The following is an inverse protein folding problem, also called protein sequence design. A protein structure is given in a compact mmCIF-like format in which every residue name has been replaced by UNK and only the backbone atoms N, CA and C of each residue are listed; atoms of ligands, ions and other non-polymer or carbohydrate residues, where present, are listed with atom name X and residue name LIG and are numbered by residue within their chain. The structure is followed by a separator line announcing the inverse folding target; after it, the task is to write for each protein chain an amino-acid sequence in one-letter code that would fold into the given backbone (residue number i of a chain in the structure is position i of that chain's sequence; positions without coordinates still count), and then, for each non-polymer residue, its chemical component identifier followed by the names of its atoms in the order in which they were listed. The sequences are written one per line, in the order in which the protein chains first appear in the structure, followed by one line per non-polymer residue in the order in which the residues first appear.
data_IF_068417562184
#
_entry.id   IF_068417562184
#
_cell.length_a   1.000
_cell.length_b   1.000
_cell.length_c   1.000
_cell.angle_alpha   90.00
_cell.angle_beta   90.00
_cell.angle_gamma   90.00
#
_symmetry.space_group_name_H-M   'P 1'
#
loop_
_entity.id
_entity.type
_entity.pdbx_description
1 polymer ?
#
# COMPACT_ATOMS: atom_id res chain seq x y z
N UNK A 1 -28.70 -20.37 46.07
CA UNK A 1 -29.71 -19.55 44.55
C UNK A 1 -28.57 -19.46 43.60
N UNK A 2 -28.63 -20.52 42.62
CA UNK A 2 -27.87 -20.84 41.38
C UNK A 2 -28.30 -19.40 40.49
N UNK A 3 -26.77 -19.01 40.31
CA UNK A 3 -26.58 -17.79 39.12
C UNK A 3 -26.52 -18.70 37.97
N UNK A 4 -27.50 -18.57 37.14
CA UNK A 4 -27.27 -18.81 35.77
C UNK A 4 -26.05 -18.99 34.76
N UNK A 5 -25.81 -19.53 34.47
CA UNK A 5 -24.74 -19.48 33.97
C UNK A 5 -25.00 -19.43 32.32
N UNK A 6 -24.83 -17.90 31.62
CA UNK A 6 -25.38 -17.71 30.76
C UNK A 6 -24.16 -18.76 29.28
N UNK A 7 -24.92 -19.84 28.90
CA UNK A 7 -24.66 -20.23 27.62
C UNK A 7 -23.94 -19.31 26.80
N UNK A 8 -22.97 -19.78 26.04
CA UNK A 8 -22.82 -18.52 25.42
C UNK A 8 -23.30 -18.90 24.16
N UNK A 9 -24.00 -17.88 23.07
CA UNK A 9 -24.67 -18.09 21.81
C UNK A 9 -23.53 -19.13 21.08
N UNK A 10 -23.91 -20.23 20.39
CA UNK A 10 -22.88 -20.74 19.31
C UNK A 10 -22.19 -20.32 18.16
N UNK A 11 -20.89 -20.05 18.72
CA UNK A 11 -19.81 -19.42 17.66
C UNK A 11 -20.11 -20.41 16.37
N UNK A 12 -20.07 -19.65 15.33
CA UNK A 12 -20.26 -20.82 14.19
C UNK A 12 -18.86 -20.51 13.82
N UNK A 13 -17.85 -21.80 13.77
CA UNK A 13 -16.84 -22.20 13.33
C UNK A 13 -16.13 -21.06 12.49
N UNK A 14 -14.90 -20.49 12.27
CA UNK A 14 -14.72 -19.52 10.98
C UNK A 14 -14.66 -20.48 9.45
N UNK A 15 -14.18 -21.90 9.99
CA UNK A 15 -14.25 -23.15 8.75
C UNK A 15 -15.67 -23.28 8.27
N UNK A 16 -17.17 -22.77 9.11
CA UNK A 16 -18.17 -23.33 8.62
C UNK A 16 -18.87 -21.86 7.88
N UNK A 17 -18.16 -20.94 8.27
CA UNK A 17 -18.50 -19.11 7.79
C UNK A 17 -17.73 -19.19 6.43
N UNK A 18 -16.43 -19.45 6.00
CA UNK A 18 -16.04 -19.76 4.70
C UNK A 18 -16.60 -20.57 3.36
N UNK A 19 -17.63 -21.29 3.97
CA UNK A 19 -18.22 -22.42 2.97
C UNK A 19 -19.35 -21.45 2.66
N UNK A 20 -19.93 -20.44 3.32
CA UNK A 20 -21.66 -20.11 3.42
C UNK A 20 -21.79 -19.48 1.61
N UNK A 21 -23.13 -19.61 1.13
CA UNK A 21 -23.35 -18.97 0.35
C UNK A 21 -23.49 -17.84 0.39
N UNK A 22 -23.77 -16.92 -1.13
CA UNK A 22 -23.58 -15.71 -0.95
C UNK A 22 -24.92 -15.04 -0.44
N UNK A 23 -26.07 -15.64 -0.47
CA UNK A 23 -27.31 -15.43 0.22
C UNK A 23 -27.21 -15.47 1.42
N UNK A 24 -26.30 -16.11 1.64
CA UNK A 24 -26.65 -16.67 4.06
C UNK A 24 -25.60 -14.93 4.25
N UNK A 25 -24.28 -15.31 3.76
CA UNK A 25 -23.52 -13.99 3.89
C UNK A 25 -24.43 -12.57 4.15
N UNK A 26 -24.74 -12.18 2.80
CA UNK A 26 -25.75 -11.04 2.78
C UNK A 26 -26.50 -11.10 4.23
N UNK A 27 -27.17 -12.11 4.57
CA UNK A 27 -28.65 -12.14 5.59
C UNK A 27 -27.70 -11.87 7.06
N UNK A 28 -26.75 -12.69 7.37
CA UNK A 28 -25.79 -12.75 8.49
C UNK A 28 -25.02 -11.76 8.75
N UNK A 29 -24.26 -10.85 7.34
CA UNK A 29 -23.79 -9.85 7.82
C UNK A 29 -23.61 -8.95 8.79
N UNK A 30 -25.13 -8.74 9.42
CA UNK A 30 -25.31 -7.32 10.65
C UNK A 30 -24.96 -8.31 11.94
N UNK A 31 -25.36 -9.90 12.01
CA UNK A 31 -25.11 -10.47 13.16
C UNK A 31 -23.44 -11.26 13.24
N UNK A 32 -22.80 -11.36 11.65
CA UNK A 32 -21.91 -11.61 12.28
C UNK A 32 -20.14 -10.88 12.14
N UNK A 33 -20.80 -9.74 11.25
CA UNK A 33 -19.63 -8.85 10.88
C UNK A 33 -19.17 -7.63 12.44
N UNK A 34 -19.71 -7.49 13.35
CA UNK A 34 -19.39 -6.93 14.44
C UNK A 34 -18.85 -8.22 15.45
N UNK A 35 -18.93 -9.48 15.21
CA UNK A 35 -18.36 -10.52 15.93
C UNK A 35 -17.16 -10.94 15.16
N UNK A 36 -17.02 -10.66 14.13
CA UNK A 36 -15.82 -11.62 13.19
C UNK A 36 -14.79 -9.80 13.50
N UNK A 37 -15.06 -8.67 13.94
CA UNK A 37 -14.76 -8.04 13.98
C UNK A 37 -14.42 -7.30 15.74
N UNK A 38 -14.89 -8.24 16.68
CA UNK A 38 -14.61 -8.11 17.75
C UNK A 38 -13.16 -9.46 18.15
N UNK A 39 -13.44 -10.40 17.54
CA UNK A 39 -12.35 -11.39 17.31
C UNK A 39 -11.25 -10.58 16.81
N UNK A 40 -11.12 -10.20 15.45
CA UNK A 40 -10.11 -9.58 15.14
C UNK A 40 -9.23 -8.42 15.87
N UNK A 41 -10.09 -7.92 16.97
CA UNK A 41 -9.43 -6.85 17.59
C UNK A 41 -9.11 -7.55 19.12
N UNK A 42 -9.34 -8.73 19.29
CA UNK A 42 -8.57 -9.37 20.19
C UNK A 42 -7.87 -10.20 20.74
N UNK A 43 -7.63 -10.83 18.65
CA UNK A 43 -6.35 -12.10 18.87
C UNK A 43 -5.11 -11.19 18.91
N UNK A 44 -4.20 -12.58 19.96
CA UNK A 44 -2.86 -11.61 19.63
C UNK A 44 -2.14 -12.61 18.43
N UNK A 45 -2.60 -13.82 17.58
CA UNK A 45 -2.07 -14.28 16.66
C UNK A 45 -2.32 -14.01 14.91
N UNK A 46 -1.04 -13.90 15.02
CA UNK A 46 -1.02 -13.34 13.02
C UNK A 46 -1.91 -13.98 12.16
N UNK A 47 -1.80 -15.28 12.75
CA UNK A 47 -2.14 -16.28 11.52
C UNK A 47 -3.92 -16.53 11.54
N UNK A 48 -4.17 -16.04 12.80
CA UNK A 48 -5.80 -15.96 13.20
C UNK A 48 -6.31 -14.98 12.99
N UNK A 49 -5.86 -13.81 12.66
CA UNK A 49 -5.88 -12.53 12.22
C UNK A 49 -6.07 -12.49 10.74
N UNK A 50 -4.75 -13.24 9.94
CA UNK A 50 -5.42 -13.33 8.25
C UNK A 50 -6.16 -13.97 8.01
N UNK A 51 -6.70 -15.42 8.58
CA UNK A 51 -7.65 -16.08 8.09
C UNK A 51 -9.07 -14.98 8.59
N UNK A 52 -9.48 -14.27 9.89
CA UNK A 52 -10.50 -13.46 9.77
C UNK A 52 -10.71 -12.23 8.94
N UNK A 53 -9.45 -11.94 8.67
CA UNK A 53 -9.50 -10.84 7.41
C UNK A 53 -9.73 -11.39 5.78
N UNK A 54 -9.23 -12.66 5.68
CA UNK A 54 -9.73 -13.09 4.57
C UNK A 54 -10.94 -13.71 4.22
N UNK A 55 -11.65 -14.04 5.46
CA UNK A 55 -13.09 -13.98 5.50
C UNK A 55 -14.32 -13.15 5.35
N UNK A 56 -13.75 -12.16 5.94
CA UNK A 56 -14.16 -10.49 5.91
C UNK A 56 -14.23 -10.14 4.18
N UNK A 57 -12.91 -10.19 3.85
CA UNK A 57 -13.01 -9.66 2.48
C UNK A 57 -12.82 -10.08 0.97
N UNK A 58 -13.10 -12.11 1.40
CA UNK A 58 -13.85 -12.90 0.33
C UNK A 58 -15.18 -12.80 0.51
N UNK A 59 -16.04 -12.84 1.86
CA UNK A 59 -17.29 -13.51 2.10
C UNK A 59 -18.00 -12.00 2.62
N UNK A 60 -17.87 -11.20 3.33
CA UNK A 60 -19.05 -10.17 3.41
C UNK A 60 -18.52 -8.55 2.93
N UNK A 61 -17.40 -8.27 2.32
CA UNK A 61 -17.09 -7.06 1.81
C UNK A 61 -17.92 -6.86 0.48
N UNK A 62 -18.34 -7.67 -0.39
CA UNK A 62 -18.83 -8.23 -0.87
C UNK A 62 -20.26 -7.41 -1.00
N UNK A 63 -21.02 -7.53 -0.06
CA UNK A 63 -22.77 -6.97 0.86
C UNK A 63 -22.20 -5.39 1.24
N UNK A 64 -21.27 -5.33 1.43
CA UNK A 64 -21.07 -4.62 2.17
C UNK A 64 -21.26 -2.57 1.69
N UNK A 65 -21.93 -1.78 2.57
CA UNK A 65 -22.69 -0.69 1.36
C UNK A 65 -20.90 0.26 1.10
N UNK A 66 -20.63 0.42 0.00
CA UNK A 66 -19.92 1.06 -0.27
C UNK A 66 -19.94 2.53 0.31
N UNK A 67 -20.81 3.52 0.47
CA UNK A 67 -20.58 4.71 0.97
C UNK A 67 -20.43 5.14 2.57
N UNK A 68 -20.57 3.28 3.69
CA UNK A 68 -20.63 3.29 4.70
C UNK A 68 -18.79 2.49 4.95
N UNK A 69 -18.45 2.29 3.61
CA UNK A 69 -17.36 0.98 4.01
C UNK A 69 -15.90 1.62 4.51
N UNK A 70 -15.75 2.67 4.49
CA UNK A 70 -14.58 3.48 5.72
C UNK A 70 -15.04 3.32 6.84
N UNK A 71 -16.73 3.92 7.95
CA UNK A 71 -16.61 3.91 8.81
C UNK A 71 -17.28 2.13 9.68
N UNK A 72 -17.89 1.21 8.60
CA UNK A 72 -17.81 -0.12 9.23
C UNK A 72 -16.90 -1.19 9.51
N UNK A 73 -15.89 -0.79 8.33
CA UNK A 73 -14.67 -1.44 7.98
C UNK A 73 -13.51 -1.37 8.27
N UNK A 74 -13.06 -0.28 7.17
CA UNK A 74 -11.77 0.25 6.96
C UNK A 74 -10.89 0.74 8.13
N UNK A 75 -11.22 1.75 9.40
CA UNK A 75 -11.29 2.62 9.44
C UNK A 75 -10.55 1.73 10.72
N UNK A 76 -11.95 0.80 11.17
CA UNK A 76 -11.56 -1.15 12.40
C UNK A 76 -10.82 -1.91 11.92
N UNK A 77 -10.60 -1.86 10.93
CA UNK A 77 -9.64 -3.09 10.58
C UNK A 77 -8.01 -2.80 9.88
N UNK A 78 -7.93 -1.96 9.14
CA UNK A 78 -6.75 -1.74 8.50
C UNK A 78 -5.68 -0.91 9.23
N UNK A 79 -5.39 0.07 10.62
CA UNK A 79 -5.11 0.28 11.20
C UNK A 79 -4.02 -0.68 12.30
N UNK A 80 -4.76 -1.71 12.72
CA UNK A 80 -4.58 -2.90 13.62
C UNK A 80 -3.73 -3.55 11.97
N UNK A 81 -4.42 -4.12 10.62
CA UNK A 81 -3.47 -4.48 9.65
C UNK A 81 -2.55 -4.07 9.75
N UNK A 82 -1.86 -3.04 10.04
CA UNK A 82 -1.05 -2.00 9.60
C UNK A 82 0.37 -2.80 10.61
N UNK A 83 -0.10 -2.32 11.34
CA UNK A 83 0.13 -2.56 13.15
C UNK A 83 1.03 -4.90 12.50
N UNK A 84 0.06 -4.88 12.67
CA UNK A 84 0.25 -6.32 12.41
C UNK A 84 1.32 -6.79 11.80
N UNK A 85 1.50 -6.19 10.42
CA UNK A 85 2.55 -5.92 9.32
C UNK A 85 3.94 -5.58 9.64
N UNK A 86 4.15 -4.62 10.64
CA UNK A 86 4.84 -3.95 10.65
C UNK A 86 5.71 -4.76 11.70
N UNK A 87 5.31 -5.70 12.97
CA UNK A 87 5.36 -6.29 13.91
C UNK A 87 5.82 -7.84 13.39
N UNK A 88 5.12 -7.96 12.37
CA UNK A 88 5.57 -9.20 11.42
C UNK A 88 7.15 -8.64 10.84
N UNK A 89 7.03 -7.40 10.11
CA UNK A 89 8.54 -6.73 9.37
C UNK A 89 9.67 -6.91 10.27
N UNK A 90 9.34 -6.29 11.82
CA UNK A 90 10.30 -6.20 12.93
C UNK A 90 10.73 -8.01 13.03
N UNK A 91 9.89 -8.75 13.51
CA UNK A 91 10.14 -10.09 13.76
C UNK A 91 11.43 -10.88 12.42
N UNK A 92 10.68 -10.42 11.46
CA UNK A 92 11.41 -11.05 10.70
C UNK A 92 12.82 -10.76 10.23
N UNK A 93 13.00 -9.17 10.43
CA UNK A 93 13.98 -8.47 10.38
C UNK A 93 15.13 -8.49 11.84
N UNK A 94 14.39 -9.05 12.74
CA UNK A 94 15.37 -9.43 14.40
C UNK A 94 15.70 -10.66 13.95
N UNK A 95 15.34 -11.65 13.74
CA UNK A 95 15.40 -12.96 13.46
C UNK A 95 16.39 -13.74 11.88
N UNK A 96 16.24 -12.50 10.64
CA UNK A 96 16.88 -13.08 9.50
C UNK A 96 18.75 -13.09 9.77
N UNK A 97 19.43 -12.46 10.55
CA UNK A 97 20.65 -12.50 11.12
C UNK A 97 21.39 -13.76 11.68
N UNK A 98 20.13 -14.44 11.55
CA UNK A 98 20.38 -16.11 13.09
C UNK A 98 20.01 -17.03 11.51
N UNK A 99 19.47 -16.73 10.87
CA UNK A 99 19.13 -17.89 9.44
C UNK A 99 20.04 -18.78 9.13
N UNK A 100 20.15 -19.69 8.74
CA UNK A 100 21.91 -20.59 8.42
C UNK A 100 20.76 -22.27 7.97
N UNK A 101 21.37 -22.83 7.26
CA UNK A 101 20.98 -23.88 7.20
C UNK A 101 20.60 -24.97 8.19
N UNK A 102 21.53 -24.94 9.31
CA UNK A 102 21.29 -26.14 10.27
C UNK A 102 20.05 -25.50 11.24
N UNK A 103 19.49 -24.28 10.92
CA UNK A 103 19.19 -24.00 12.23
C UNK A 103 17.34 -24.00 11.32
N UNK A 104 17.07 -24.92 11.47
CA UNK A 104 15.34 -25.35 10.76
C UNK A 104 14.31 -24.88 11.33
N UNK A 105 14.71 -24.73 12.56
CA UNK A 105 13.33 -23.70 13.18
C UNK A 105 13.22 -22.13 13.24
N UNK A 106 14.54 -21.81 13.19
CA UNK A 106 14.34 -20.44 12.66
C UNK A 106 13.77 -20.49 10.89
N UNK A 107 14.50 -20.95 10.73
CA UNK A 107 14.16 -20.95 8.85
C UNK A 107 12.66 -21.07 8.78
N UNK A 108 12.23 -22.10 9.63
CA UNK A 108 10.69 -22.39 9.27
C UNK A 108 10.07 -21.12 10.13
N UNK A 109 10.50 -19.88 10.66
CA UNK A 109 9.74 -18.99 11.40
C UNK A 109 9.67 -17.97 10.31
N UNK A 110 10.67 -17.47 9.55
CA UNK A 110 11.00 -16.83 8.55
C UNK A 110 10.11 -17.07 7.86
N UNK A 111 9.98 -18.39 6.92
CA UNK A 111 9.23 -18.69 6.03
C UNK A 111 7.63 -18.71 6.35
N UNK A 112 7.15 -18.98 7.59
CA UNK A 112 5.98 -18.41 7.86
C UNK A 112 5.22 -17.39 7.77
N UNK A 113 6.22 -16.15 8.43
CA UNK A 113 5.92 -14.87 8.43
C UNK A 113 6.03 -14.47 7.08
N UNK A 114 7.06 -14.66 5.80
CA UNK A 114 7.29 -14.55 4.55
C UNK A 114 5.62 -15.07 4.07
N UNK A 115 5.13 -16.23 4.01
CA UNK A 115 4.12 -16.74 3.91
C UNK A 115 2.59 -16.17 4.29
N UNK A 116 2.80 -15.56 5.42
CA UNK A 116 1.58 -14.69 6.42
C UNK A 116 1.47 -13.54 5.59
N UNK A 117 2.65 -12.88 5.20
CA UNK A 117 2.68 -11.61 4.83
C UNK A 117 2.00 -11.28 3.02
N UNK A 118 2.81 -12.13 2.41
CA UNK A 118 1.95 -12.93 0.72
C UNK A 118 0.53 -13.24 1.41
N UNK A 119 0.23 -13.61 2.58
CA UNK A 119 -1.84 -13.51 2.56
C UNK A 119 -2.12 -12.24 3.06
N UNK A 120 -1.58 -11.67 3.39
CA UNK A 120 -1.89 -10.38 4.08
C UNK A 120 -2.18 -9.55 2.60
N UNK A 121 -1.21 -8.93 2.08
CA UNK A 121 -0.76 -8.24 0.68
C UNK A 121 -1.97 -8.77 -0.26
N UNK A 122 -2.48 -10.53 -0.44
CA UNK A 122 -3.09 -10.63 -0.98
C UNK A 122 -4.86 -10.29 -0.65
N UNK A 123 -5.24 -10.27 0.51
CA UNK A 123 -6.02 -9.33 1.30
C UNK A 123 -6.41 -8.13 1.07
N UNK A 124 -5.12 -7.63 1.41
CA UNK A 124 -5.39 -6.19 1.15
C UNK A 124 -5.82 -5.60 -0.89
N UNK A 125 -5.40 -6.33 -1.79
CA UNK A 125 -5.46 -6.18 -2.78
C UNK A 125 -7.16 -7.03 -3.12
N UNK A 126 -7.53 -7.68 -2.89
CA UNK A 126 -8.76 -7.98 -2.69
C UNK A 126 -10.02 -6.99 -2.12
N UNK A 127 -9.14 -6.16 -1.00
CA UNK A 127 -9.96 -4.66 -0.54
C UNK A 127 -10.09 -3.54 -1.82
N UNK A 128 -9.01 -3.02 -1.96
CA UNK A 128 -8.46 -2.59 -3.22
C UNK A 128 -9.55 -3.12 -4.84
N UNK A 129 -9.63 -4.16 -5.07
CA UNK A 129 -10.40 -4.65 -5.37
C UNK A 129 -11.59 -4.41 -5.48
N UNK A 130 -12.12 -4.76 -4.58
CA UNK A 130 -13.51 -5.07 -4.48
C UNK A 130 -14.17 -3.20 -4.60
N UNK A 131 -13.23 -2.06 -3.84
CA UNK A 131 -13.69 -0.69 -4.45
C UNK A 131 -13.63 -0.61 -5.89
N UNK A 132 -12.73 -0.98 -6.61
CA UNK A 132 -12.36 -0.88 -7.76
C UNK A 132 -13.98 -1.80 -8.64
N UNK A 133 -14.53 -2.79 -8.25
CA UNK A 133 -15.38 -3.20 -9.38
C UNK A 133 -16.75 -2.44 -8.42
N UNK A 134 -16.74 -1.93 -7.47
CA UNK A 134 -18.36 -1.62 -6.65
C UNK A 134 -18.62 0.05 -7.01
N UNK A 135 -17.70 0.87 -7.67
CA UNK A 135 -17.72 2.35 -7.98
C UNK A 135 -17.02 2.64 -9.62
N UNK A 136 -18.18 3.22 -9.85
CA UNK A 136 -17.23 4.10 -11.44
C UNK A 136 -16.20 5.02 -11.04
N UNK A 137 -16.47 6.06 -9.98
CA UNK A 137 -16.03 6.91 -9.29
C UNK A 137 -16.23 6.94 -7.94
N UNK A 138 -14.68 7.29 -7.28
CA UNK A 138 -14.16 6.88 -5.86
C UNK A 138 -14.40 8.38 -5.11
N UNK A 139 -15.17 8.46 -3.76
CA UNK A 139 -14.83 9.86 -3.45
C UNK A 139 -13.83 8.96 -2.29
N UNK A 140 -12.58 9.93 -1.36
CA UNK A 140 -11.21 9.56 -1.31
C UNK A 140 -11.79 9.59 0.52
N UNK A 141 -12.64 10.24 1.01
CA UNK A 141 -13.08 10.24 2.48
C UNK A 141 -14.11 8.84 2.64
N UNK A 142 -14.28 8.42 1.58
CA UNK A 142 -15.37 6.95 1.96
C UNK A 142 -14.31 5.99 2.10
N UNK A 143 -12.95 5.75 1.51
CA UNK A 143 -11.98 4.90 1.50
C UNK A 143 -10.70 5.59 2.36
N UNK A 144 -10.66 6.64 2.80
CA UNK A 144 -9.03 7.52 3.38
C UNK A 144 -8.35 6.51 4.01
N UNK A 145 -8.52 5.64 5.14
CA UNK A 145 -7.54 4.07 5.39
C UNK A 145 -7.55 3.56 4.69
N UNK A 146 -7.91 3.19 3.46
CA UNK A 146 -7.12 2.40 2.69
C UNK A 146 -6.10 2.34 1.79
N UNK A 147 -5.85 3.41 0.73
CA UNK A 147 -4.86 4.22 0.28
C UNK A 147 -3.76 4.13 0.99
N UNK A 148 -3.88 4.64 2.22
CA UNK A 148 -2.66 5.02 3.09
C UNK A 148 -2.06 4.09 3.73
N UNK A 149 -3.27 2.67 4.14
CA UNK A 149 -2.81 1.22 5.20
C UNK A 149 -1.70 0.67 3.79
N UNK A 150 -2.42 0.57 2.85
CA UNK A 150 -1.70 -0.52 1.48
C UNK A 150 -0.49 0.22 1.16
N UNK A 151 -0.11 1.89 1.18
CA UNK A 151 0.94 2.53 0.82
C UNK A 151 1.64 2.36 1.64
N UNK A 152 1.78 2.06 2.87
CA UNK A 152 2.86 1.68 4.22
C UNK A 152 3.28 -0.01 3.55
N UNK A 153 2.13 -0.46 3.58
CA UNK A 153 2.21 -2.19 3.46
C UNK A 153 3.69 -2.11 2.56
N UNK A 154 2.75 -1.53 1.16
CA UNK A 154 3.80 -1.16 -0.10
C UNK A 154 5.20 -1.20 -0.06
N UNK A 155 5.72 0.42 0.65
CA UNK A 155 6.63 0.39 0.81
C UNK A 155 7.69 0.09 2.15
N UNK A 156 7.03 -0.23 2.69
CA UNK A 156 8.23 -1.66 3.51
C UNK A 156 8.21 -2.54 3.14
N UNK A 157 7.11 -3.21 2.24
CA UNK A 157 7.79 -4.21 1.75
C UNK A 157 8.81 -4.39 0.81
N UNK A 158 8.79 -3.12 -0.24
CA UNK A 158 10.16 -2.91 -0.92
C UNK A 158 10.96 -2.39 -0.86
N UNK A 159 10.88 -1.85 0.81
CA UNK A 159 12.33 -1.45 1.13
C UNK A 159 13.12 -2.70 1.76
N UNK A 160 12.41 -3.63 2.51
CA UNK A 160 12.53 -5.09 2.98
C UNK A 160 13.60 -5.58 1.39
N UNK A 161 12.60 -5.82 0.52
CA UNK A 161 12.94 -6.81 -0.51
C UNK A 161 14.35 -5.72 -1.18
N UNK A 162 14.32 -4.49 -1.32
CA UNK A 162 15.43 -4.13 -1.69
C UNK A 162 16.95 -4.42 -0.78
N UNK A 163 16.91 -4.69 0.75
CA UNK A 163 17.87 -4.56 1.69
C UNK A 163 17.79 -5.86 1.80
N UNK A 164 17.03 -7.22 1.24
CA UNK A 164 17.07 -8.00 1.52
C UNK A 164 17.94 -9.18 1.69
N UNK A 165 19.40 -8.61 0.04
CA UNK A 165 21.06 -9.18 0.75
C UNK A 165 21.37 -9.00 2.10
N UNK A 166 21.36 -7.91 2.28
CA UNK A 166 21.94 -7.52 4.05
C UNK A 166 21.41 -7.82 4.80
N UNK A 167 19.89 -7.90 5.11
CA UNK A 167 19.27 -8.37 5.90
C UNK A 167 18.84 -9.93 6.21
N UNK A 168 19.61 -10.70 4.93
CA UNK A 168 19.55 -12.31 5.13
C UNK A 168 21.07 -12.48 5.48
N UNK A 169 21.95 -11.39 5.56
CA UNK A 169 23.61 -12.02 5.38
C UNK A 169 23.82 -12.87 4.30
N UNK A 170 23.29 -12.65 3.13
CA UNK A 170 23.89 -13.66 1.88
C UNK A 170 23.34 -14.64 1.95
N UNK A 171 22.31 -15.31 2.75
CA UNK A 171 21.89 -16.28 3.19
C UNK A 171 20.29 -16.43 2.55
N UNK A 172 19.68 -15.75 1.85
CA UNK A 172 18.98 -15.30 0.70
C UNK A 172 17.40 -16.08 -0.06
N UNK A 173 19.07 -17.28 -0.33
CA UNK A 173 18.44 -18.88 -1.08
C UNK A 173 17.49 -19.26 -0.46
N UNK A 174 17.51 -19.37 1.20
CA UNK A 174 16.74 -20.24 2.49
C UNK A 174 15.48 -19.74 1.95
N UNK A 175 14.89 -18.53 1.44
CA UNK A 175 13.88 -17.94 1.79
C UNK A 175 13.66 -17.40 0.54
N UNK A 176 13.92 -17.05 -0.98
CA UNK A 176 13.99 -16.61 -1.87
C UNK A 176 12.67 -16.53 -2.73
N UNK A 177 12.14 -17.75 -2.50
CA UNK A 177 10.73 -17.98 -3.18
C UNK A 177 10.06 -17.42 -2.83
N UNK A 178 9.82 -17.29 -1.39
CA UNK A 178 9.00 -15.93 -0.82
C UNK A 178 9.21 -14.99 -0.69
N UNK A 179 10.30 -14.61 -0.70
CA UNK A 179 10.76 -12.76 -0.87
C UNK A 179 10.45 -12.50 -2.32
N UNK A 180 10.51 -13.46 -3.83
CA UNK A 180 9.73 -13.43 -4.93
C UNK A 180 8.20 -13.17 -4.85
N UNK A 181 7.98 -14.36 -4.09
CA UNK A 181 6.65 -14.24 -4.16
C UNK A 181 6.03 -12.93 -3.47
N UNK A 182 6.33 -12.28 -2.38
CA UNK A 182 6.11 -11.40 -1.52
C UNK A 182 6.14 -10.12 -2.65
N UNK A 183 7.52 -9.98 -3.12
CA UNK A 183 7.46 -8.59 -4.40
C UNK A 183 6.52 -8.93 -5.20
N UNK A 184 6.30 -9.79 -5.91
CA UNK A 184 5.23 -10.33 -6.76
C UNK A 184 3.92 -9.78 -6.34
N UNK A 185 3.22 -10.17 -5.38
CA UNK A 185 1.91 -9.74 -4.23
C UNK A 185 1.94 -8.27 -4.59
N UNK A 186 2.87 -7.31 -3.94
CA UNK A 186 3.28 -6.32 -3.25
C UNK A 186 3.19 -5.02 -4.72
N UNK A 187 3.55 -5.87 -5.83
CA UNK A 187 3.72 -5.15 -6.95
C UNK A 187 2.18 -5.21 -7.90
N UNK A 188 1.73 -6.26 -7.79
CA UNK A 188 0.47 -6.53 -7.93
C UNK A 188 -1.35 -5.48 -7.04
N UNK A 189 -0.52 -5.76 -5.93
CA UNK A 189 -1.13 -4.55 -4.95
C UNK A 189 -1.16 -3.24 -5.11
N UNK A 190 -0.19 -2.96 -5.75
CA UNK A 190 0.22 -1.48 -6.06
C UNK A 190 0.32 -0.76 -7.48
N UNK A 191 -0.28 -1.90 -8.43
CA UNK A 191 -1.22 -2.36 -9.53
C UNK A 191 -2.60 -1.42 -9.21
N UNK A 192 -2.95 -2.42 -8.49
CA UNK A 192 -4.32 -2.33 -8.33
C UNK A 192 -5.27 -0.92 -7.52
N UNK A 193 -3.76 -0.59 -6.61
CA UNK A 193 -3.93 0.78 -5.92
C UNK A 193 -3.63 1.99 -7.14
N UNK A 194 -2.94 2.11 -7.38
CA UNK A 194 -3.18 3.18 -8.93
C UNK A 194 -4.11 3.19 -9.61
N UNK A 195 -5.06 1.82 -10.13
CA UNK A 195 -6.38 1.63 -10.82
C UNK A 195 -7.41 2.16 -10.08
N UNK A 196 -7.68 2.18 -8.56
CA UNK A 196 -7.83 2.55 -7.46
C UNK A 196 -8.07 4.16 -7.69
N UNK A 197 -7.03 4.81 -7.58
CA UNK A 197 -5.96 5.83 -7.53
C UNK A 197 -6.65 6.61 -9.00
N UNK A 198 -7.02 6.42 -9.98
CA UNK A 198 -7.10 6.99 -11.16
C UNK A 198 -8.60 6.78 -11.23
N UNK A 199 -9.29 6.30 -10.30
CA UNK A 199 -10.79 6.66 -10.25
C UNK A 199 -11.21 7.27 -9.02
N UNK A 200 -10.24 7.98 -8.47
CA UNK A 200 -11.08 9.50 -7.32
C UNK A 200 -10.81 10.37 -7.78
N UNK A 201 -11.91 10.55 -7.59
CA UNK A 201 -12.55 12.42 -8.10
C UNK A 201 -12.18 13.14 -7.13
N UNK A 202 -11.39 13.80 -7.70
CA UNK A 202 -11.64 15.03 -6.75
C UNK A 202 -12.35 16.35 -7.30
N UNK A 203 -13.14 16.56 -6.57
CA UNK A 203 -14.60 17.45 -7.39
C UNK A 203 -13.95 19.10 -6.84
N UNK A 204 -13.53 19.64 -7.99
CA UNK A 204 -13.22 20.78 -8.33
C UNK A 204 -13.51 21.81 -7.77
N UNK A 205 -15.13 21.81 -7.42
CA UNK A 205 -15.96 22.74 -7.08
C UNK A 205 -15.87 22.57 -5.34
N UNK A 206 -15.71 21.85 -4.53
CA UNK A 206 -15.63 21.89 -2.87
C UNK A 206 -14.13 21.88 -2.84
N UNK A 207 -13.72 23.16 -1.97
CA UNK A 207 -12.36 22.91 -1.12
C UNK A 207 -12.49 22.41 -0.15
N UNK A 208 -12.72 21.33 0.08
CA UNK A 208 -12.65 20.00 1.44
C UNK A 208 -11.05 19.93 1.31
N UNK A 209 -10.61 20.82 2.63
CA UNK A 209 -9.14 20.45 2.89
C UNK A 209 -8.67 19.40 3.25
N UNK A 210 -9.41 18.51 3.87
CA UNK A 210 -8.91 17.32 4.55
C UNK A 210 -8.61 16.28 3.09
N UNK A 211 -9.53 15.94 2.24
CA UNK A 211 -9.26 14.95 1.06
C UNK A 211 -8.00 15.27 0.31
N UNK A 212 -8.34 17.00 0.16
CA UNK A 212 -6.64 17.20 -0.38
C UNK A 212 -5.49 16.88 0.20
N UNK A 213 -5.50 17.11 1.61
CA UNK A 213 -4.49 16.46 2.49
C UNK A 213 -4.58 15.14 2.35
N UNK A 214 -5.33 13.98 2.36
CA UNK A 214 -5.11 13.09 1.69
C UNK A 214 -4.63 13.11 0.87
N UNK A 215 -4.76 13.06 -0.52
CA UNK A 215 -4.51 13.07 -1.36
C UNK A 215 -2.66 13.27 -1.64
N UNK A 216 -2.21 14.61 -0.96
CA UNK A 216 -0.70 14.72 -0.70
C UNK A 216 -0.16 13.93 0.04
N UNK A 217 -0.93 13.28 0.61
CA UNK A 217 -0.28 11.81 1.87
C UNK A 217 0.09 10.65 0.80
N UNK A 218 -0.88 10.93 -0.07
CA UNK A 218 -1.01 9.92 -0.95
C UNK A 218 0.27 9.54 -2.21
N UNK A 219 0.25 11.09 -2.52
CA UNK A 219 1.42 11.64 -3.78
C UNK A 219 2.84 11.47 -2.97
N UNK A 220 3.10 12.03 -1.91
CA UNK A 220 4.32 12.03 -1.12
C UNK A 220 4.90 10.12 -0.77
N UNK A 221 3.67 9.91 -0.46
CA UNK A 221 3.79 8.31 -0.31
C UNK A 221 4.23 7.39 -1.37
N UNK A 222 3.87 7.33 -2.62
CA UNK A 222 4.20 7.26 -4.04
C UNK A 222 5.09 7.33 -4.11
N UNK A 223 6.05 8.69 -4.24
CA UNK A 223 6.69 8.79 -4.58
C UNK A 223 7.93 8.37 -3.66
N UNK A 224 7.80 8.80 -2.07
CA UNK A 224 8.78 7.88 -1.80
C UNK A 224 8.67 5.65 -2.19
N UNK A 225 7.68 5.15 -2.44
CA UNK A 225 7.89 3.95 -2.98
C UNK A 225 9.10 3.89 -4.09
N UNK A 226 8.09 4.94 -5.09
CA UNK A 226 9.46 5.56 -6.26
C UNK A 226 10.81 5.95 -6.15
N UNK A 227 11.14 6.53 -5.10
CA UNK A 227 12.57 6.51 -4.85
C UNK A 227 13.26 4.98 -4.27
N UNK A 228 12.41 3.83 -3.43
CA UNK A 228 12.95 2.94 -3.32
C UNK A 228 13.17 2.02 -4.44
N UNK A 229 12.21 1.79 -5.89
CA UNK A 229 11.80 0.64 -6.67
C UNK A 229 13.20 1.60 -7.84
N UNK A 230 13.69 3.17 -7.68
CA UNK A 230 14.43 3.37 -8.77
C UNK A 230 15.33 2.68 -8.77
N UNK A 231 16.37 2.07 -7.71
CA UNK A 231 17.48 1.29 -8.55
C UNK A 231 17.22 -0.81 -7.74
N UNK A 232 15.76 -0.23 -8.15
CA UNK A 232 15.20 -2.15 -8.38
C UNK A 232 14.96 -2.16 -9.73
N UNK A 233 14.13 -1.78 -10.54
CA UNK A 233 13.35 -2.19 -11.67
C UNK A 233 13.19 -0.48 -12.35
N UNK A 234 13.81 -0.40 -13.49
CA UNK A 234 13.59 1.08 -13.91
C UNK A 234 12.52 1.03 -15.08
N UNK A 235 11.58 -0.24 -15.09
CA UNK A 235 10.46 -0.45 -16.49
C UNK A 235 8.91 -0.05 -14.77
N UNK A 236 9.54 -0.78 -13.72
CA UNK A 236 9.14 -0.44 -12.33
C UNK A 236 8.34 0.94 -12.06
N UNK A 237 9.40 1.65 -11.80
CA UNK A 237 10.08 3.06 -11.81
C UNK A 237 9.40 3.90 -12.36
N UNK A 238 9.84 3.33 -14.03
CA UNK A 238 8.74 4.20 -15.01
C UNK A 238 7.44 4.82 -15.25
N UNK A 239 6.50 3.36 -14.83
CA UNK A 239 5.11 3.54 -14.68
C UNK A 239 4.74 4.30 -13.77
N UNK A 240 5.61 3.64 -12.38
CA UNK A 240 4.89 4.57 -11.19
C UNK A 240 4.99 5.79 -11.44
N UNK A 241 6.37 6.42 -11.58
CA UNK A 241 6.18 7.63 -11.94
C UNK A 241 5.70 8.60 -13.05
N UNK A 242 5.17 7.93 -14.11
CA UNK A 242 4.18 8.67 -14.92
C UNK A 242 2.85 8.61 -14.44
N UNK A 243 2.16 7.40 -13.98
CA UNK A 243 1.52 7.73 -12.83
C UNK A 243 1.45 9.16 -11.91
N UNK A 244 2.40 8.58 -11.17
CA UNK A 244 2.67 9.83 -10.12
C UNK A 244 2.23 11.56 -10.94
N UNK A 245 2.86 11.56 -11.87
CA UNK A 245 2.90 12.74 -13.01
C UNK A 245 1.25 12.86 -12.96
N UNK A 246 0.48 12.16 -13.55
CA UNK A 246 -0.95 11.86 -14.16
C UNK A 246 -1.86 12.11 -13.66
N UNK A 247 -1.58 11.91 -11.73
CA UNK A 247 -2.48 12.06 -11.05
C UNK A 247 -2.18 13.23 -10.43
N UNK A 248 -0.97 14.09 -10.61
CA UNK A 248 -0.56 15.45 -10.08
C UNK A 248 -1.37 16.49 -10.65
N UNK A 249 -1.33 15.79 -12.59
CA UNK A 249 -1.94 16.61 -13.25
C UNK A 249 -3.62 17.01 -13.05
N UNK A 250 -3.77 15.36 -12.90
CA UNK A 250 -5.53 15.12 -13.25
C UNK A 250 -6.46 16.15 -11.93
N UNK A 251 -5.80 16.20 -10.86
CA UNK A 251 -6.15 16.98 -9.12
C UNK A 251 -5.98 18.46 -9.37
N UNK A 252 -5.18 19.03 -10.55
CA UNK A 252 -4.95 20.33 -10.37
C UNK A 252 -4.13 21.07 -9.51
N UNK A 253 -3.19 19.87 -8.33
CA UNK A 253 -2.71 20.04 -6.81
C UNK A 253 -1.92 21.06 -7.35
N UNK A 254 -1.12 21.42 -7.84
CA UNK A 254 0.03 22.70 -7.98
C UNK A 254 -1.12 23.63 -8.03
N UNK A 255 -1.81 24.20 -8.98
CA UNK A 255 -2.67 25.17 -8.83
C UNK A 255 -3.65 25.60 -7.79
N UNK A 256 -4.49 24.69 -6.99
CA UNK A 256 -5.21 24.69 -6.06
C UNK A 256 -4.24 24.68 -4.50
N UNK A 257 -3.14 24.66 -4.53
CA UNK A 257 -2.48 24.22 -2.63
C UNK A 257 -1.37 24.75 -2.86
N UNK A 258 -0.79 25.60 -3.18
CA UNK A 258 0.26 26.42 -2.98
C UNK A 258 1.65 26.05 -1.47
N UNK A 259 0.27 26.14 -0.39
CA UNK A 259 0.93 25.87 0.85
C UNK A 259 1.50 24.56 1.36
N UNK A 260 0.45 23.42 0.58
CA UNK A 260 0.82 22.11 0.73
C UNK A 260 2.00 21.26 -0.53
N UNK A 261 2.57 22.03 -1.39
CA UNK A 261 3.40 22.02 -1.97
C UNK A 261 4.71 21.96 -1.54
N UNK A 262 4.52 22.60 -0.27
CA UNK A 262 6.58 22.94 0.55
C UNK A 262 6.71 21.62 0.71
N UNK A 263 6.11 20.77 0.91
CA UNK A 263 6.96 19.40 1.41
C UNK A 263 7.12 18.72 0.11
N UNK A 264 6.62 18.47 -0.86
CA UNK A 264 6.80 18.05 -2.18
C UNK A 264 8.43 18.12 -2.72
N UNK A 265 9.07 19.62 -2.72
CA UNK A 265 10.13 19.82 -3.88
C UNK A 265 11.61 18.69 -3.63
N UNK A 266 11.52 18.31 -2.17
CA UNK A 266 12.56 17.50 -1.98
C UNK A 266 12.78 16.14 -2.30
N UNK A 267 11.65 15.52 -2.19
CA UNK A 267 11.63 13.84 -2.25
C UNK A 267 11.43 14.01 -4.61
N UNK A 268 10.48 15.19 -5.02
CA UNK A 268 10.63 15.26 -6.42
C UNK A 268 12.38 15.47 -6.80
N UNK A 269 12.81 16.46 -6.48
CA UNK A 269 14.45 16.62 -6.74
C UNK A 269 15.17 15.59 -6.75
N UNK A 270 14.91 14.58 -5.39
CA UNK A 270 15.53 13.54 -5.49
C UNK A 270 15.61 12.54 -6.92
N UNK A 271 14.25 12.72 -6.94
CA UNK A 271 13.56 11.74 -7.52
C UNK A 271 14.55 11.77 -9.44
N UNK A 272 14.58 13.46 -9.71
CA UNK A 272 14.75 13.87 -10.57
C UNK A 272 16.09 13.81 -11.07
N UNK A 273 16.67 13.74 -9.75
CA UNK A 273 18.40 13.92 -9.99
C UNK A 273 19.20 12.20 -9.91
N UNK A 274 18.26 11.55 -9.79
CA UNK A 274 18.31 10.25 -10.43
C UNK A 274 18.28 9.65 -12.50
N UNK A 275 17.93 10.47 -13.05
CA UNK A 275 17.56 10.63 -14.12
C UNK A 275 18.36 11.64 -14.94
N UNK A 276 18.75 10.86 -16.46
CA UNK A 276 19.90 11.78 -17.15
C UNK A 276 19.25 13.03 -17.43
N UNK A 277 19.46 13.78 -17.69
CA UNK A 277 21.29 14.09 -18.10
C UNK A 277 21.70 14.80 -16.69
N UNK A 278 21.19 14.57 -15.24
CA UNK A 278 21.83 14.66 -14.13
C UNK A 278 23.33 14.31 -13.79
N UNK A 279 23.67 15.50 -13.49
CA UNK A 279 25.35 14.96 -13.12
C UNK A 279 25.10 13.20 -12.04
N UNK A 280 24.13 13.17 -11.36
CA UNK A 280 24.14 12.45 -10.49
C UNK A 280 23.49 11.24 -10.92
N UNK A 281 22.73 10.64 -12.34
CA UNK A 281 22.61 9.82 -12.66
C UNK A 281 23.17 8.30 -13.11
N UNK A 282 22.89 7.58 -12.43
CA UNK A 282 24.52 6.47 -13.40
C UNK A 282 24.04 6.50 -14.54
N UNK A 283 25.18 6.23 -15.23
CA UNK A 283 25.20 5.80 -16.97
C UNK A 283 23.80 4.46 -17.34
N UNK A 284 22.72 4.94 -18.01
CA UNK A 284 22.05 4.20 -18.38
C UNK A 284 22.75 3.99 -19.77
N UNK A 285 22.03 2.95 -20.68
CA UNK A 285 22.14 2.43 -21.88
C UNK A 285 21.60 3.18 -22.88
N UNK A 286 21.64 3.70 -24.11
CA UNK A 286 21.08 4.19 -25.03
C UNK A 286 19.75 4.66 -25.35
N UNK A 287 19.19 3.23 -25.63
CA UNK A 287 17.70 2.48 -25.66
C UNK A 287 17.11 3.17 -24.41
N UNK A 288 17.45 2.83 -23.29
CA UNK A 288 17.00 3.46 -22.00
C UNK A 288 16.92 5.05 -21.51
N UNK A 289 17.77 5.42 -22.26
CA UNK A 289 17.66 6.78 -22.37
C UNK A 289 16.95 7.62 -23.21
N UNK A 290 16.89 7.04 -24.34
CA UNK A 290 15.58 7.39 -25.56
C UNK A 290 14.22 6.99 -24.74
N UNK A 291 14.30 5.94 -24.49
CA UNK A 291 12.69 5.51 -23.71
C UNK A 291 12.60 6.48 -22.32
N UNK A 292 13.53 6.79 -21.74
CA UNK A 292 13.06 8.22 -20.44
C UNK A 292 13.04 9.24 -21.53
N UNK A 293 13.57 9.91 -21.92
CA UNK A 293 13.33 10.88 -22.57
C UNK A 293 11.94 11.15 -23.40
N UNK A 294 11.64 10.15 -24.46
CA UNK A 294 10.57 10.21 -24.92
C UNK A 294 9.46 10.02 -23.91
N UNK A 295 9.00 9.41 -22.99
CA UNK A 295 8.27 9.10 -21.91
C UNK A 295 7.86 9.78 -20.83
N UNK A 296 9.55 9.93 -20.14
CA UNK A 296 9.54 10.64 -18.94
C UNK A 296 9.17 12.11 -19.31
N UNK A 297 10.30 12.35 -20.04
CA UNK A 297 10.68 14.27 -19.90
C UNK A 297 9.41 14.83 -20.60
N UNK A 298 8.70 14.13 -21.56
CA UNK A 298 8.02 14.59 -22.39
C UNK A 298 6.60 14.97 -21.37
N UNK A 299 6.47 13.90 -20.61
CA UNK A 299 5.15 14.25 -19.27
C UNK A 299 5.65 14.88 -18.13
N UNK A 300 7.14 14.70 -18.05
CA UNK A 300 7.51 16.37 -16.87
C UNK A 300 7.37 17.61 -17.36
N UNK A 301 8.00 17.52 -18.40
CA UNK A 301 7.69 19.21 -19.08
C UNK A 301 6.62 19.55 -18.80
N UNK A 302 4.95 19.54 -19.07
CA UNK A 302 3.98 20.30 -18.36
C UNK A 302 3.97 20.64 -17.07
N UNK A 303 4.41 19.52 -16.30
CA UNK A 303 4.23 19.22 -14.66
C UNK A 303 5.54 20.90 -14.46
N UNK A 304 7.27 20.26 -14.45
CA UNK A 304 8.24 21.49 -14.62
C UNK A 304 7.49 22.36 -14.95
N UNK A 305 6.92 23.07 -16.03
CA UNK A 305 5.98 24.34 -16.24
C UNK A 305 5.38 24.73 -15.35
N UNK A 306 4.80 23.90 -14.42
CA UNK A 306 3.83 24.64 -13.30
C UNK A 306 4.24 24.62 -12.26
N UNK A 307 5.43 23.85 -11.67
CA UNK A 307 6.10 24.00 -10.43
C UNK A 307 6.81 25.35 -10.52
N UNK A 308 7.46 25.29 -11.60
CA UNK A 308 8.11 26.58 -11.69
C UNK A 308 7.73 28.02 -11.80
N UNK A 309 6.55 28.05 -11.35
CA UNK A 309 5.56 29.24 -11.21
C UNK A 309 5.74 28.73 -9.81
N UNK A 310 6.12 28.31 -8.73
CA UNK A 310 5.97 28.13 -7.68
C UNK A 310 7.12 28.45 -6.98
N UNK A 311 7.62 29.36 -6.21
CA UNK A 311 8.59 30.33 -5.77
C UNK A 311 9.69 29.17 -4.74
N UNK A 312 8.98 28.52 -3.61
CA UNK A 312 9.43 27.53 -2.77
C UNK A 312 10.00 26.38 -3.14
N UNK A 313 9.55 25.55 -4.71
CA UNK A 313 10.51 24.71 -5.83
C UNK A 313 11.62 25.91 -6.23
N UNK A 314 11.22 26.60 -6.79
CA UNK A 314 12.44 27.08 -7.40
C UNK A 314 13.59 27.22 -6.48
N UNK A 315 13.38 27.46 -4.99
CA UNK A 315 14.33 28.24 -4.31
C UNK A 315 15.00 26.61 -3.51
N UNK A 316 14.22 25.57 -3.89
CA UNK A 316 14.62 24.35 -3.45
C UNK A 316 15.61 23.90 -4.44
N UNK A 317 15.55 23.77 -5.95
CA UNK A 317 16.13 23.26 -6.98
C UNK A 317 17.64 24.31 -7.14
N UNK A 318 17.32 25.98 -6.50
CA UNK A 318 18.43 26.90 -6.83
C UNK A 318 19.07 26.36 -5.57
N UNK A 319 18.76 25.96 -4.81
CA UNK A 319 20.14 25.51 -2.95
C UNK A 319 21.06 24.53 -3.84
N UNK A 320 21.55 24.84 -3.82
CA UNK A 320 23.01 24.55 -4.39
C UNK A 320 23.73 23.18 -2.68
N UNK A 321 22.87 22.71 -2.23
CA UNK A 321 23.15 21.98 -0.80
C UNK A 321 22.63 20.69 -1.57
N UNK A 322 21.26 20.19 -2.71
CA UNK A 322 20.73 19.11 -3.04
C UNK A 322 21.61 18.14 -3.28
#
# INVERSE_FOLDING_TARGET
MSQERAVPESAVPLEEISSWPEELCRRELPSVLPRLLSIYQHSDNWIEHIQILKIIVEMFLPHMNHLTLEQTFFSQVLPKTVRLFDDMMYELTSQARELSSQNLEIQSTLRNILQTMVQLLGALTGCVQHVCATQESVILENIHSLPSSVLHVIKSTFVHCKNSESVYSGRLHLVADLLQALFKEAYSLQKQLMELLDMVCMNPLIDEHDDILNMVVVIHSLLDICSVISSMDHAFHANTWKFIIKIMQTTDYFRKHSNCVVSLPTPFCTILSKFPPSLYAAGISKAQQEEIASTFLVTLSPLISQLLTFQPFVDVVLDSKL
#
